data_IF_616040034611
#
_entry.id   IF_616040034611
#
_cell.length_a   1.000
_cell.length_b   1.000
_cell.length_c   1.000
_cell.angle_alpha   90.00
_cell.angle_beta   90.00
_cell.angle_gamma   90.00
#
_symmetry.space_group_name_H-M   'P 1'
#
loop_
_entity.id
_entity.type
_entity.pdbx_description
1 polymer ?
#
# COMPACT_ATOMS: atom_id res chain seq x y z
N UNK A 1 -9.56 5.62 -6.32
CA UNK A 1 -8.87 5.93 -4.83
C UNK A 1 -9.67 6.69 -3.88
N UNK A 2 -9.86 7.89 -4.15
CA UNK A 2 -10.38 8.55 -2.60
C UNK A 2 -11.25 7.93 -2.12
N UNK A 3 -12.43 7.51 -3.35
CA UNK A 3 -13.75 6.75 -1.82
C UNK A 3 -13.46 5.23 -1.23
N UNK A 4 -12.21 4.43 -1.83
CA UNK A 4 -11.94 3.50 -1.38
C UNK A 4 -10.94 3.06 0.25
N UNK A 5 -10.15 4.62 -0.24
CA UNK A 5 -9.70 5.12 1.75
C UNK A 5 -10.66 4.43 3.25
N UNK A 6 -11.61 5.41 2.90
CA UNK A 6 -12.70 5.21 3.67
C UNK A 6 -13.53 4.29 3.85
N UNK A 7 -13.22 3.45 2.72
CA UNK A 7 -13.79 1.73 2.61
C UNK A 7 -13.02 0.81 3.72
N UNK A 8 -11.96 1.13 3.14
CA UNK A 8 -10.75 0.57 3.74
C UNK A 8 -10.77 0.56 5.07
N UNK A 9 -10.45 1.95 5.28
CA UNK A 9 -10.48 2.07 6.86
C UNK A 9 -11.37 1.32 7.63
N UNK A 10 -13.01 1.53 7.03
CA UNK A 10 -14.03 0.81 7.95
C UNK A 10 -13.53 -0.78 8.05
N UNK A 11 -13.37 -1.58 7.14
CA UNK A 11 -13.41 -2.93 6.93
C UNK A 11 -12.09 -3.11 7.91
N UNK A 12 -10.93 -2.32 7.97
CA UNK A 12 -9.98 -1.93 8.76
C UNK A 12 -10.52 -2.18 10.66
N UNK A 13 -11.37 -1.40 10.65
CA UNK A 13 -12.07 -1.17 12.39
C UNK A 13 -13.22 -2.12 12.28
N UNK A 14 -13.37 -2.70 11.23
CA UNK A 14 -13.96 -4.23 11.52
C UNK A 14 -13.40 -5.08 12.01
N UNK A 15 -11.96 -5.25 11.35
CA UNK A 15 -11.23 -6.45 11.53
C UNK A 15 -10.50 -6.23 12.74
N UNK A 16 -10.59 -4.58 13.03
CA UNK A 16 -9.51 -4.54 14.42
C UNK A 16 -10.73 -3.69 15.66
N UNK A 17 -11.84 -4.55 15.99
CA UNK A 17 -13.01 -3.93 16.78
C UNK A 17 -12.41 -4.25 17.79
N UNK A 18 -11.62 -4.86 18.26
CA UNK A 18 -10.97 -5.31 19.64
C UNK A 18 -9.80 -4.14 20.10
N UNK A 19 -9.30 -3.33 19.24
CA UNK A 19 -8.40 -2.43 19.28
C UNK A 19 -9.88 -1.15 19.90
N UNK A 20 -9.54 -0.25 20.96
CA UNK A 20 -10.14 0.71 21.48
C UNK A 20 -9.73 2.00 20.60
N UNK A 21 -9.60 2.24 19.36
CA UNK A 21 -9.56 3.60 18.85
C UNK A 21 -10.76 3.56 17.38
N UNK A 22 -10.48 5.17 17.25
CA UNK A 22 -11.71 5.80 16.51
C UNK A 22 -11.53 5.47 14.97
N UNK A 23 -12.51 5.62 14.62
CA UNK A 23 -12.48 5.31 13.26
C UNK A 23 -11.49 6.23 12.47
N UNK A 24 -11.27 7.26 12.81
CA UNK A 24 -10.72 8.58 11.82
C UNK A 24 -9.11 8.99 12.23
N UNK A 25 -9.06 7.67 13.90
CA UNK A 25 -7.56 7.31 13.44
C UNK A 25 -7.20 5.85 12.13
N UNK A 26 -8.06 5.13 12.37
CA UNK A 26 -7.84 4.43 11.04
C UNK A 26 -7.83 4.96 9.86
N UNK A 27 -8.48 6.01 9.99
CA UNK A 27 -8.92 6.21 8.26
C UNK A 27 -7.29 7.39 8.34
N UNK A 28 -7.03 8.19 9.15
CA UNK A 28 -5.59 9.08 8.85
C UNK A 28 -4.30 8.10 8.65
N UNK A 29 -4.22 7.23 9.82
CA UNK A 29 -3.16 5.79 9.59
C UNK A 29 -3.05 5.26 7.60
N UNK A 30 -4.54 5.15 7.35
CA UNK A 30 -4.38 3.96 5.93
C UNK A 30 -4.30 5.19 4.93
N UNK A 31 -4.79 6.69 4.95
CA UNK A 31 -4.20 7.83 4.50
C UNK A 31 -2.96 8.54 3.72
N UNK A 32 -2.10 8.10 5.18
CA UNK A 32 -0.55 8.23 5.38
C UNK A 32 -0.42 7.21 4.42
N UNK A 33 -0.52 5.86 5.24
CA UNK A 33 -0.03 4.53 4.39
C UNK A 33 0.01 4.74 2.76
N UNK A 34 -1.28 5.12 2.56
CA UNK A 34 -1.26 5.71 1.09
C UNK A 34 -0.61 6.45 0.32
N UNK A 35 -0.88 7.57 0.87
CA UNK A 35 0.17 8.51 0.36
C UNK A 35 1.93 8.08 0.02
N UNK A 36 2.18 7.54 1.72
CA UNK A 36 3.64 6.62 1.56
C UNK A 36 3.97 5.90 0.24
N UNK A 37 2.72 4.44 0.07
CA UNK A 37 2.92 4.11 -1.17
C UNK A 37 3.22 4.94 -2.46
N UNK A 38 2.32 5.58 -2.68
CA UNK A 38 2.13 6.47 -4.05
C UNK A 38 3.60 7.26 -4.07
N UNK A 39 4.35 7.87 -2.98
CA UNK A 39 5.72 8.28 -2.66
C UNK A 39 6.44 6.92 -3.11
N UNK A 40 6.53 6.16 -2.94
CA UNK A 40 7.38 4.93 -2.75
C UNK A 40 7.31 4.53 -4.62
N UNK A 41 6.04 4.45 -4.65
CA UNK A 41 6.11 4.18 -6.26
C UNK A 41 6.62 4.97 -7.18
N UNK A 42 6.45 6.39 -7.00
CA UNK A 42 6.99 7.11 -7.89
C UNK A 42 8.50 7.24 -7.55
N UNK A 43 8.82 6.93 -6.49
CA UNK A 43 10.20 6.70 -6.68
C UNK A 43 11.42 5.36 -7.40
N UNK A 44 10.09 3.85 -7.48
CA UNK A 44 10.67 3.43 -8.20
C UNK A 44 10.57 3.30 -9.61
N UNK A 45 9.57 4.28 -10.24
CA UNK A 45 9.42 4.14 -11.66
C UNK A 45 10.56 5.07 -12.04
N UNK A 46 10.76 6.25 -11.34
CA UNK A 46 11.70 7.06 -11.49
C UNK A 46 13.74 6.34 -11.51
N UNK A 47 13.37 5.20 -10.58
CA UNK A 47 14.82 4.50 -10.41
C UNK A 47 14.63 3.63 -11.61
N UNK A 48 13.21 3.23 -11.84
CA UNK A 48 13.54 2.30 -13.25
C UNK A 48 13.82 2.59 -14.48
N UNK A 49 13.39 4.35 -15.07
CA UNK A 49 13.94 4.81 -15.88
C UNK A 49 15.58 4.83 -15.70
N UNK A 50 16.05 5.25 -15.07
CA UNK A 50 17.63 5.36 -15.11
C UNK A 50 18.55 3.92 -15.03
N UNK A 51 17.45 2.73 -14.79
CA UNK A 51 18.12 1.20 -14.76
C UNK A 51 18.17 0.87 -16.42
N UNK A 52 17.85 1.70 -17.22
CA UNK A 52 18.25 1.40 -18.47
C UNK A 52 19.78 2.38 -19.39
N UNK A 53 20.20 3.09 -18.48
CA UNK A 53 20.81 3.77 -18.74
C UNK A 53 22.30 3.24 -18.87
N UNK A 54 23.38 3.12 -20.19
CA UNK A 54 24.34 2.82 -20.34
C UNK A 54 25.33 2.63 -19.63
N UNK A 55 25.73 3.29 -18.30
CA UNK A 55 26.68 3.51 -17.32
C UNK A 55 26.05 2.54 -16.38
N UNK A 56 26.62 1.03 -16.61
CA UNK A 56 27.03 0.18 -15.61
C UNK A 56 26.82 0.77 -14.09
N UNK A 57 27.78 1.54 -13.83
CA UNK A 57 27.67 1.88 -12.00
C UNK A 57 26.29 2.31 -11.90
N UNK A 58 25.52 2.89 -12.64
CA UNK A 58 24.62 3.86 -12.06
C UNK A 58 23.27 2.56 -12.70
N UNK A 59 23.35 2.24 -13.53
CA UNK A 59 22.24 0.50 -13.91
C UNK A 59 22.16 -0.28 -11.92
N UNK A 60 23.42 -0.63 -12.04
CA UNK A 60 23.61 -1.61 -10.65
C UNK A 60 22.89 -0.65 -9.51
N UNK A 61 23.09 0.47 -8.85
CA UNK A 61 22.90 1.26 -8.00
C UNK A 61 21.54 1.64 -7.84
N UNK A 62 20.29 1.68 -9.05
CA UNK A 62 19.89 1.94 -9.47
C UNK A 62 18.62 0.85 -9.23
N UNK A 63 19.12 -0.15 -9.94
CA UNK A 63 18.61 -1.81 -9.48
C UNK A 63 18.41 -1.82 -8.07
N UNK A 64 19.24 -1.91 -7.01
CA UNK A 64 19.69 -2.10 -5.50
C UNK A 64 18.55 -1.55 -4.61
N UNK A 65 18.54 0.04 -5.37
CA UNK A 65 17.77 1.23 -4.99
C UNK A 65 15.94 0.71 -4.65
N UNK A 66 15.81 0.51 -6.22
CA UNK A 66 14.41 -0.12 -6.88
C UNK A 66 14.36 -1.34 -5.64
N UNK A 67 15.25 -2.15 -5.48
CA UNK A 67 14.87 -3.25 -4.58
C UNK A 67 14.94 -3.10 -3.44
N UNK A 68 15.42 -2.05 -2.82
CA UNK A 68 15.81 -1.93 -1.22
C UNK A 68 13.95 -1.21 -0.51
N UNK A 69 13.96 -0.28 -1.85
CA UNK A 69 12.28 0.26 -2.25
C UNK A 69 11.21 -0.33 -1.79
N UNK A 70 11.20 -1.59 -2.89
CA UNK A 70 10.36 -2.27 -2.64
C UNK A 70 9.75 -2.67 -1.64
N UNK A 71 10.80 -3.71 -0.73
CA UNK A 71 11.33 -4.45 0.34
C UNK A 71 10.65 -2.98 1.62
N UNK A 72 10.69 -1.90 1.55
CA UNK A 72 11.11 -0.80 2.29
C UNK A 72 9.07 -0.91 2.72
N UNK A 73 8.63 -0.66 1.59
CA UNK A 73 7.06 -0.34 1.78
C UNK A 73 6.45 -1.62 2.17
N UNK A 74 6.85 -3.47 2.18
CA UNK A 74 6.31 -3.81 3.09
C UNK A 74 6.81 -3.90 4.33
N UNK A 75 7.93 -3.69 4.32
CA UNK A 75 8.37 -3.35 6.00
C UNK A 75 7.19 -2.48 6.23
N UNK A 76 7.37 -1.41 6.25
CA UNK A 76 7.12 0.17 6.38
C UNK A 76 5.33 -0.11 6.78
N UNK A 77 4.66 -0.96 5.41
CA UNK A 77 3.46 -0.88 6.13
C UNK A 77 2.98 -2.08 7.04
N UNK A 78 3.68 -2.82 7.52
CA UNK A 78 3.72 -4.00 8.30
C UNK A 78 3.87 -3.45 10.16
N UNK A 79 4.99 -1.97 10.19
CA UNK A 79 5.29 -1.74 11.22
C UNK A 79 4.53 -0.48 11.65
N UNK A 80 3.92 0.12 10.60
CA UNK A 80 2.74 0.89 10.58
C UNK A 80 1.71 0.49 11.74
N UNK A 81 1.16 -0.65 10.88
CA UNK A 81 0.24 -1.06 11.45
C UNK A 81 0.28 -2.29 13.08
N UNK A 82 1.59 -2.56 13.47
CA UNK A 82 1.88 -3.29 14.52
C UNK A 82 2.16 -1.61 15.39
N UNK A 83 2.68 -0.76 15.07
CA UNK A 83 3.41 0.27 16.29
C UNK A 83 1.86 1.40 16.84
N UNK A 84 1.06 1.68 15.44
CA UNK A 84 -0.18 2.58 15.77
C UNK A 84 -0.92 1.55 16.44
N UNK A 85 -1.60 0.16 16.29
CA UNK A 85 -2.45 -0.12 17.14
C UNK A 85 -1.71 -1.48 18.43
N UNK A 86 -0.59 -1.06 18.54
CA UNK A 86 0.20 -1.33 19.58
C UNK A 86 -0.52 -3.34 19.28
N UNK A 87 -0.59 -3.81 18.45
CA UNK A 87 -1.13 -5.42 18.40
C UNK A 87 0.41 -6.31 18.70
N UNK A 88 0.35 -7.44 19.17
CA UNK A 88 1.36 -8.44 19.18
C UNK A 88 1.99 -8.51 18.07
N UNK A 89 2.55 -9.81 17.63
CA UNK A 89 3.22 -10.08 16.50
C UNK A 89 2.16 -10.91 15.88
N UNK A 90 1.57 -11.76 16.62
CA UNK A 90 0.48 -12.70 15.60
C UNK A 90 -0.82 -11.81 15.30
N UNK A 91 -1.39 -11.31 16.19
CA UNK A 91 -2.23 -10.30 15.58
C UNK A 91 -2.27 -9.29 14.37
N UNK A 92 -0.70 -8.73 14.50
CA UNK A 92 -0.27 -7.97 13.69
C UNK A 92 -0.43 -8.44 12.18
N UNK A 93 0.58 -9.46 11.56
CA UNK A 93 0.89 -10.59 10.61
C UNK A 93 -0.69 -10.59 10.42
N UNK A 94 -1.75 -11.35 10.92
CA UNK A 94 -2.83 -11.49 10.43
C UNK A 94 -3.93 -10.65 10.06
N UNK A 95 -3.66 -9.79 11.10
CA UNK A 95 -4.58 -8.47 10.24
C UNK A 95 -4.23 -7.86 8.90
N UNK A 96 -2.47 -8.03 8.75
CA UNK A 96 -2.07 -7.72 8.11
C UNK A 96 -1.87 -7.94 6.45
N UNK A 97 -2.23 -9.34 7.13
CA UNK A 97 -3.20 -10.61 5.14
C UNK A 97 -3.86 -10.37 5.33
N UNK A 98 -4.77 -9.97 6.03
CA UNK A 98 -6.14 -9.72 5.64
C UNK A 98 -6.63 -8.42 5.11
N UNK A 99 -5.99 -7.42 5.99
CA UNK A 99 -5.68 -6.18 4.54
C UNK A 99 -5.12 -5.83 3.54
N UNK A 100 -4.28 -6.77 3.23
CA UNK A 100 -3.57 -6.64 2.30
C UNK A 100 -4.76 -7.29 0.96
N UNK A 101 -5.17 -8.76 1.21
CA UNK A 101 -6.06 -9.38 0.75
C UNK A 101 -7.05 -8.69 -0.22
N UNK A 102 -7.99 -7.76 1.05
CA UNK A 102 -8.96 -7.13 0.99
C UNK A 102 -8.68 -6.08 -0.33
N UNK A 103 -7.67 -5.33 0.29
CA UNK A 103 -6.94 -4.19 -0.38
C UNK A 103 -6.31 -4.81 -1.83
N UNK A 104 -6.27 -5.74 -2.18
CA UNK A 104 -5.78 -6.54 -3.80
C UNK A 104 -7.03 -6.88 -4.18
N UNK A 105 -8.20 -7.26 -3.52
CA UNK A 105 -9.52 -7.58 -4.69
C UNK A 105 -10.40 -6.19 -4.49
N UNK A 106 -10.12 -5.13 -3.69
CA UNK A 106 -10.35 -3.43 -4.08
C UNK A 106 -10.16 -3.04 -4.95
N UNK A 107 -8.70 -2.83 -5.55
CA UNK A 107 -7.92 -2.48 -5.99
C UNK A 107 -8.15 -3.42 -7.89
N UNK A 108 -8.33 -4.90 -7.89
CA UNK A 108 -9.00 -5.74 -8.56
C UNK A 108 -10.46 -4.91 -9.48
N UNK A 109 -11.15 -5.24 -8.16
CA UNK A 109 -12.87 -4.34 -8.60
C UNK A 109 -12.78 -3.25 -9.40
N UNK A 110 -11.71 -2.35 -8.72
CA UNK A 110 -11.88 -0.67 -9.45
C UNK A 110 -11.20 -0.51 -10.74
N UNK A 111 -10.16 -1.57 -11.17
CA UNK A 111 -9.47 -1.50 -12.22
C UNK A 111 -10.45 -2.26 -13.29
N UNK A 112 -10.95 -3.40 -13.02
CA UNK A 112 -12.43 -3.68 -13.90
C UNK A 112 -13.14 -2.75 -13.99
N UNK A 113 -13.92 -2.20 -12.90
CA UNK A 113 -14.94 -1.07 -13.74
C UNK A 113 -14.60 -0.14 -14.21
N UNK A 114 -13.00 0.30 -14.10
CA UNK A 114 -12.59 1.20 -14.89
C UNK A 114 -12.14 0.83 -16.48
N UNK A 115 -11.92 -0.52 -16.81
CA UNK A 115 -11.69 -1.22 -17.65
C UNK A 115 -13.63 -1.16 -18.56
N UNK A 116 -14.54 -1.87 -17.85
CA UNK A 116 -15.21 -1.74 -18.18
C UNK A 116 -16.40 -0.42 -18.96
N UNK A 117 -16.25 0.64 -17.89
CA UNK A 117 -16.37 2.07 -18.56
C UNK A 117 -15.55 2.78 -20.05
N UNK A 118 -14.61 2.26 -19.96
CA UNK A 118 -13.31 2.64 -21.05
C UNK A 118 -13.76 1.83 -21.91
N UNK A 119 -14.65 0.93 -22.11
CA UNK A 119 -14.93 0.13 -23.59
C UNK A 119 -16.08 0.82 -23.79
N UNK A 120 -17.45 0.97 -23.02
CA UNK A 120 -18.36 1.66 -23.17
C UNK A 120 -18.16 3.15 -23.52
N UNK A 121 -17.26 3.53 -23.28
CA UNK A 121 -17.17 4.77 -24.12
C UNK A 121 -16.63 5.03 -25.05
N UNK A 122 -15.61 4.08 -25.50
CA UNK A 122 -14.30 4.13 -26.56
C UNK A 122 -15.02 3.69 -27.87
#
# INVERSE_FOLDING_TARGET
MLFMMPILALLQQIILVLCPRYYVEHLVLTLHNHAFLLLMIFITMVLGIFENVTLAYICVVAEWLSAISALWIFVYLFLSLKRYFQLGWFTATLAFSITSILYTIALAAGMFLFGMLFVIFA
#
